data_IF_825367826558
#
_entry.id   IF_825367826558
#
_cell.length_a   1.000
_cell.length_b   1.000
_cell.length_c   1.000
_cell.angle_alpha   90.00
_cell.angle_beta   90.00
_cell.angle_gamma   90.00
#
_symmetry.space_group_name_H-M   'P 1'
#
loop_
_entity.id
_entity.type
_entity.pdbx_description
1 polymer ?
#
# COMPACT_ATOMS: atom_id res chain seq x y z
N UNK A 1 7.19 -25.82 4.18
CA UNK A 1 6.72 -25.49 5.33
C UNK A 1 4.98 -26.16 4.40
N UNK A 2 4.84 -27.28 5.44
CA UNK A 2 3.74 -28.30 5.09
C UNK A 2 2.29 -27.91 5.60
N UNK A 3 0.91 -27.81 5.01
CA UNK A 3 -0.05 -27.36 6.16
C UNK A 3 -0.23 -28.59 6.77
N UNK A 4 -0.71 -27.89 7.92
CA UNK A 4 -0.97 -29.16 9.18
C UNK A 4 -2.81 -28.94 8.82
N UNK A 5 -3.24 -30.69 9.14
CA UNK A 5 -3.90 -30.74 8.39
C UNK A 5 -5.80 -30.56 9.18
N UNK A 6 -5.29 -29.52 10.21
CA UNK A 6 -6.64 -29.33 10.91
C UNK A 6 -6.49 -27.84 11.23
N UNK A 7 -6.35 -26.69 10.41
CA UNK A 7 -6.55 -25.56 10.29
C UNK A 7 -7.75 -25.28 9.61
N UNK A 8 -8.74 -24.85 10.75
CA UNK A 8 -10.02 -24.21 10.10
C UNK A 8 -9.28 -22.82 9.47
N UNK A 9 -10.23 -23.20 7.74
CA UNK A 9 -9.79 -22.06 7.00
C UNK A 9 -11.13 -20.84 7.20
N UNK A 10 -10.94 -19.70 7.28
CA UNK A 10 -12.00 -19.04 6.93
C UNK A 10 -12.14 -17.70 5.82
N UNK A 11 -12.89 -18.40 5.11
CA UNK A 11 -12.61 -17.68 3.30
C UNK A 11 -12.32 -15.88 3.07
N UNK A 12 -12.00 -15.41 3.03
CA UNK A 12 -11.83 -13.89 2.43
C UNK A 12 -12.75 -13.57 2.28
N UNK A 13 -13.85 -11.96 2.52
CA UNK A 13 -15.09 -12.05 2.09
C UNK A 13 -15.00 -10.86 2.22
N UNK A 14 -15.37 -10.24 0.47
CA UNK A 14 -15.35 -8.32 -0.02
C UNK A 14 -16.73 -7.94 0.93
N UNK A 15 -16.12 -7.58 1.71
CA UNK A 15 -17.32 -6.87 2.56
C UNK A 15 -17.00 -5.31 3.58
N UNK A 16 -17.85 -4.51 3.69
CA UNK A 16 -17.71 -3.35 4.29
C UNK A 16 -17.14 -3.45 5.76
N UNK A 17 -16.00 -3.26 6.43
CA UNK A 17 -16.18 -3.35 7.80
C UNK A 17 -16.30 -1.69 8.53
N UNK A 18 -17.48 -1.74 8.78
CA UNK A 18 -17.83 -0.44 9.60
C UNK A 18 -17.27 -0.50 10.93
N UNK A 19 -17.32 -1.68 11.20
CA UNK A 19 -16.77 -1.78 13.04
C UNK A 19 -15.10 -0.75 13.06
N UNK A 20 -14.60 -1.23 11.62
CA UNK A 20 -13.29 -0.31 11.69
C UNK A 20 -13.26 1.23 11.30
N UNK A 21 -13.81 1.35 10.54
CA UNK A 21 -13.45 2.72 9.84
C UNK A 21 -14.35 3.38 10.69
N UNK A 22 -15.40 3.31 11.41
CA UNK A 22 -16.56 4.29 12.71
C UNK A 22 -17.26 4.96 11.55
N UNK A 23 -17.53 5.01 10.69
CA UNK A 23 -18.29 6.28 9.20
C UNK A 23 -17.61 7.06 8.91
N UNK A 24 -16.44 6.66 8.88
CA UNK A 24 -15.03 7.12 8.14
C UNK A 24 -14.72 7.05 6.83
N UNK A 25 -14.85 7.79 6.10
CA UNK A 25 -14.86 7.38 4.09
C UNK A 25 -13.15 7.66 3.66
N UNK A 26 -12.77 8.51 4.25
CA UNK A 26 -11.66 8.97 3.40
C UNK A 26 -10.19 8.30 4.37
N UNK A 27 -9.61 7.50 3.93
CA UNK A 27 -8.23 6.99 4.17
C UNK A 27 -7.06 6.90 3.49
N UNK A 28 -6.27 7.27 4.03
CA UNK A 28 -4.69 8.24 3.40
C UNK A 28 -3.66 7.26 3.85
N UNK A 29 -3.03 7.19 2.06
CA UNK A 29 -2.06 6.25 2.15
C UNK A 29 -1.17 7.03 0.53
N UNK A 30 0.31 7.04 1.42
CA UNK A 30 1.00 7.52 0.33
C UNK A 30 1.76 5.86 -0.27
N UNK A 31 2.06 6.14 -1.84
CA UNK A 31 2.38 5.07 -2.66
C UNK A 31 2.66 5.84 -3.91
N UNK A 32 3.42 5.34 -4.75
CA UNK A 32 4.00 5.56 -5.73
C UNK A 32 3.21 4.97 -6.72
N UNK A 33 2.63 5.62 -8.09
CA UNK A 33 2.23 5.17 -9.38
C UNK A 33 2.98 4.25 -10.00
N UNK A 34 2.47 3.71 -10.89
CA UNK A 34 3.33 2.60 -11.75
C UNK A 34 2.54 3.10 -13.26
N UNK A 35 3.09 3.86 -14.04
CA UNK A 35 2.47 4.08 -15.26
C UNK A 35 3.17 3.49 -16.48
N UNK A 36 4.52 2.84 -16.24
CA UNK A 36 4.62 2.12 -17.47
C UNK A 36 4.19 1.00 -17.82
N UNK A 37 4.07 1.53 -19.41
CA UNK A 37 3.15 0.38 -20.09
C UNK A 37 3.66 -1.22 -20.32
N UNK A 38 4.74 -1.16 -20.47
CA UNK A 38 5.52 -2.58 -20.15
C UNK A 38 5.65 -3.16 -19.01
N UNK A 39 5.93 -2.03 -17.93
CA UNK A 39 5.55 -2.59 -16.61
C UNK A 39 4.04 -3.30 -16.15
N UNK A 40 3.20 -2.53 -16.89
CA UNK A 40 1.74 -2.99 -16.25
C UNK A 40 1.45 -4.38 -17.38
N UNK A 41 2.25 -4.42 -18.13
CA UNK A 41 1.65 -5.49 -18.86
C UNK A 41 2.10 -6.66 -18.10
N UNK A 42 3.69 -6.77 -17.66
CA UNK A 42 4.24 -7.34 -17.29
C UNK A 42 3.61 -8.43 -15.91
N UNK A 43 3.27 -7.10 -15.07
CA UNK A 43 2.57 -7.57 -13.55
C UNK A 43 0.53 -7.85 -14.34
N UNK A 44 0.26 -7.53 -15.39
CA UNK A 44 -0.81 -7.91 -15.86
C UNK A 44 -0.67 -9.87 -15.98
N UNK A 45 0.44 -9.98 -16.69
CA UNK A 45 0.74 -11.50 -16.85
C UNK A 45 0.81 -12.30 -15.66
N UNK A 46 1.37 -11.69 -14.67
CA UNK A 46 1.47 -12.25 -13.52
C UNK A 46 0.07 -12.46 -12.73
N UNK A 47 -0.86 -11.02 -12.61
CA UNK A 47 -2.01 -11.40 -12.10
C UNK A 47 -2.99 -12.28 -12.68
N UNK A 48 -2.88 -12.57 -13.83
CA UNK A 48 -3.05 -13.53 -14.77
C UNK A 48 -3.15 -14.73 -14.44
N UNK A 49 -1.84 -15.14 -13.88
CA UNK A 49 -1.67 -16.62 -13.52
C UNK A 49 -2.02 -17.27 -11.80
N UNK A 50 -2.23 -15.87 -11.15
CA UNK A 50 -2.66 -15.74 -10.16
C UNK A 50 -4.53 -15.97 -9.75
N UNK A 51 -5.05 -15.64 -10.93
CA UNK A 51 -6.44 -15.42 -11.01
C UNK A 51 -7.48 -16.29 -10.10
N UNK A 52 -7.38 -17.66 -10.23
CA UNK A 52 -7.68 -18.43 -9.29
C UNK A 52 -7.59 -17.99 -7.84
N UNK A 53 -6.46 -17.42 -7.57
CA UNK A 53 -6.36 -17.42 -6.08
C UNK A 53 -6.21 -16.23 -5.71
N UNK A 54 -6.76 -14.69 -6.42
CA UNK A 54 -7.26 -13.84 -6.41
C UNK A 54 -8.53 -13.37 -5.91
N UNK A 55 -9.09 -12.03 -5.47
CA UNK A 55 -10.31 -12.25 -5.22
C UNK A 55 -10.09 -11.09 -6.67
N UNK A 56 -11.35 -10.97 -7.10
CA UNK A 56 -11.68 -9.88 -8.31
C UNK A 56 -10.91 -8.54 -7.88
N UNK A 57 -10.50 -8.34 -9.80
CA UNK A 57 -9.22 -6.99 -9.42
C UNK A 57 -10.16 -5.62 -9.41
N UNK A 58 -10.22 -5.40 -8.23
CA UNK A 58 -10.80 -4.17 -7.78
C UNK A 58 -10.30 -3.20 -9.16
N UNK A 59 -10.68 -1.55 -9.30
CA UNK A 59 -10.01 -0.58 -10.11
C UNK A 59 -9.00 -0.08 -9.74
N UNK A 60 -8.41 -0.54 -9.03
CA UNK A 60 -7.22 -0.17 -8.25
C UNK A 60 -5.61 -0.52 -8.83
N UNK A 61 -4.81 0.36 -9.83
CA UNK A 61 -3.69 1.09 -10.37
C UNK A 61 -2.52 0.13 -9.54
N UNK A 62 -1.80 -0.83 -10.30
CA UNK A 62 -0.38 -1.09 -9.43
C UNK A 62 0.18 -0.12 -8.97
N UNK A 63 0.79 -0.06 -7.77
CA UNK A 63 1.37 0.39 -7.06
C UNK A 63 2.65 0.50 -6.22
N UNK A 64 3.61 1.18 -5.38
CA UNK A 64 4.61 1.23 -4.40
C UNK A 64 3.51 1.37 -2.96
N UNK A 65 3.11 0.78 -2.42
CA UNK A 65 2.52 1.44 -0.99
C UNK A 65 3.86 1.51 -0.06
N UNK A 66 3.88 3.36 0.43
CA UNK A 66 5.06 4.09 0.74
C UNK A 66 4.73 3.73 2.31
N UNK A 67 3.72 4.35 2.98
CA UNK A 67 3.57 4.65 4.23
C UNK A 67 1.96 4.91 4.52
N UNK A 68 1.20 4.10 5.23
CA UNK A 68 0.15 4.12 5.97
C UNK A 68 -0.27 5.16 6.76
N UNK A 69 -1.20 6.06 6.46
CA UNK A 69 -1.50 7.10 7.87
C UNK A 69 -2.71 6.80 8.91
N UNK A 70 -3.87 6.59 7.98
CA UNK A 70 -5.06 6.48 8.96
C UNK A 70 -6.02 6.76 8.00
N UNK A 71 -7.49 7.25 8.66
CA UNK A 71 -8.68 7.72 8.11
C UNK A 71 -8.70 9.98 8.48
N UNK A 72 -8.80 10.33 7.24
CA UNK A 72 -8.61 11.83 6.71
C UNK A 72 -9.44 12.25 8.14
N UNK A 73 -8.95 13.25 8.69
CA UNK A 73 -9.69 13.91 9.52
C UNK A 73 -9.76 15.38 9.56
N UNK A 74 -10.83 16.26 9.41
CA UNK A 74 -10.21 18.24 9.32
C UNK A 74 -9.89 18.73 10.47
N UNK A 75 -10.11 17.86 11.53
CA UNK A 75 -9.86 18.60 13.18
C UNK A 75 -9.83 18.07 14.50
N UNK A 76 -10.36 17.43 14.85
CA UNK A 76 -10.34 16.42 16.38
C UNK A 76 -9.91 15.36 15.88
N UNK A 77 -9.03 14.80 16.76
CA UNK A 77 -8.27 13.35 16.50
C UNK A 77 -9.62 12.76 17.76
N UNK A 78 -10.01 11.85 17.37
CA UNK A 78 -10.68 10.99 18.13
C UNK A 78 -10.66 9.53 18.64
N UNK A 79 -9.80 8.94 17.29
CA UNK A 79 -9.34 7.70 17.09
C UNK A 79 -7.89 7.83 17.03
N UNK A 80 -7.15 6.63 17.29
CA UNK A 80 -5.90 6.65 16.95
C UNK A 80 -5.46 6.69 16.24
N UNK A 81 -5.89 6.33 14.91
CA UNK A 81 -5.63 5.78 13.43
C UNK A 81 -6.33 7.46 12.91
N UNK A 82 -6.82 8.19 13.16
CA UNK A 82 -7.05 9.56 12.52
C UNK A 82 -6.04 10.00 11.98
N UNK A 83 -6.42 10.78 10.90
CA UNK A 83 -5.10 11.40 10.35
C UNK A 83 -5.33 12.81 9.92
N UNK A 84 -4.54 13.58 10.78
CA UNK A 84 -5.05 15.07 10.39
C UNK A 84 -4.40 15.83 9.41
N UNK A 85 -5.22 16.87 8.77
CA UNK A 85 -4.84 17.79 7.68
C UNK A 85 -3.30 18.44 7.65
N UNK A 86 -3.25 18.65 9.21
CA UNK A 86 -1.82 19.03 9.27
C UNK A 86 -0.81 18.37 9.00
N UNK A 87 -1.22 17.00 9.19
CA UNK A 87 0.09 15.57 9.30
C UNK A 87 0.04 15.41 7.43
N UNK A 88 -1.03 16.00 6.60
CA UNK A 88 -1.12 15.38 5.50
C UNK A 88 0.14 16.78 5.00
N UNK A 89 -0.11 17.66 5.39
CA UNK A 89 0.32 19.13 4.64
C UNK A 89 2.00 19.07 5.48
N UNK A 90 2.12 18.51 6.45
CA UNK A 90 3.32 18.52 6.84
C UNK A 90 3.86 17.45 6.02
N UNK A 91 3.62 16.20 5.46
CA UNK A 91 3.97 14.78 5.14
C UNK A 91 4.73 15.77 3.94
N UNK A 92 3.58 16.36 3.12
CA UNK A 92 3.73 16.90 1.64
C UNK A 92 5.02 18.41 1.46
N UNK A 93 4.89 18.71 2.77
CA UNK A 93 6.28 19.63 2.83
C UNK A 93 7.72 19.02 2.82
N UNK A 94 7.66 18.13 3.86
CA UNK A 94 8.95 16.98 3.78
C UNK A 94 9.02 16.06 2.63
N UNK A 95 8.85 15.99 1.70
CA UNK A 95 8.49 14.94 0.49
C UNK A 95 9.33 16.26 -0.15
N UNK A 96 8.67 17.27 -0.10
CA UNK A 96 8.96 18.58 -1.35
C UNK A 96 10.20 18.74 -1.16
N UNK A 97 10.58 18.49 0.29
CA UNK A 97 12.10 19.35 0.75
C UNK A 97 13.27 18.68 0.35
N UNK A 98 12.97 17.17 0.28
CA UNK A 98 14.02 15.70 -0.34
C UNK A 98 14.53 16.50 -1.61
N UNK A 99 13.95 16.90 -2.34
CA UNK A 99 14.47 17.06 -3.78
C UNK A 99 14.83 16.26 -4.52
N UNK A 100 14.11 15.22 -4.25
CA UNK A 100 13.94 13.90 -5.02
C UNK A 100 14.55 14.07 -6.99
N UNK A 101 15.78 13.38 -6.88
CA UNK A 101 15.72 12.66 -8.44
C UNK A 101 15.62 11.79 -8.95
N UNK A 102 15.46 11.68 -10.07
CA UNK A 102 14.93 10.32 -10.78
C UNK A 102 15.42 8.97 -10.22
N UNK A 103 15.33 8.07 -9.59
CA UNK A 103 15.58 6.94 -9.33
C UNK A 103 15.21 5.45 -9.71
N UNK A 104 15.74 4.30 -9.35
CA UNK A 104 15.68 3.16 -9.90
C UNK A 104 14.92 2.21 -8.85
N UNK A 105 14.49 1.68 -9.24
CA UNK A 105 13.71 0.10 -8.25
C UNK A 105 13.48 -1.24 -8.87
N UNK A 106 14.21 -2.28 -8.40
CA UNK A 106 14.19 -3.53 -9.31
C UNK A 106 13.35 -4.21 -8.12
N UNK A 107 12.53 -5.18 -9.64
CA UNK A 107 11.21 -6.13 -8.81
C UNK A 107 12.31 -7.28 -9.07
N UNK A 108 12.21 -8.27 -7.62
CA UNK A 108 12.91 -9.27 -7.83
C UNK A 108 11.88 -10.85 -7.71
N UNK A 109 11.23 -10.55 -6.56
CA UNK A 109 10.29 -12.04 -6.85
C UNK A 109 8.61 -11.64 -6.05
N UNK A 110 8.14 -12.80 -6.43
CA UNK A 110 6.86 -13.08 -6.22
C UNK A 110 6.95 -13.27 -4.52
N UNK A 111 5.45 -12.69 -3.87
CA UNK A 111 5.39 -13.36 -2.67
C UNK A 111 3.50 -12.93 -1.81
N UNK A 112 3.55 -13.40 -1.46
CA UNK A 112 2.30 -13.20 -0.73
C UNK A 112 1.89 -12.86 0.99
N UNK A 113 1.04 -12.04 1.08
CA UNK A 113 0.41 -12.20 2.77
C UNK A 113 -0.60 -12.67 2.21
N UNK A 114 -2.03 -13.44 3.06
CA UNK A 114 -3.24 -13.51 3.43
C UNK A 114 -4.13 -13.11 2.85
N UNK A 115 -3.96 -11.84 2.22
CA UNK A 115 -4.90 -11.28 1.95
C UNK A 115 -4.43 -10.26 0.55
N UNK A 116 -2.99 -10.14 -0.12
CA UNK A 116 -2.42 -10.05 -1.60
C UNK A 116 -1.78 -10.61 -1.96
N UNK A 117 -1.46 -10.80 -3.30
CA UNK A 117 -0.09 -10.83 -4.24
C UNK A 117 0.51 -9.81 -3.98
N UNK A 118 2.08 -9.67 -3.85
CA UNK A 118 2.86 -8.39 -4.05
C UNK A 118 4.20 -8.86 -4.89
N UNK A 119 4.85 -7.85 -5.13
CA UNK A 119 5.99 -8.08 -5.64
C UNK A 119 7.43 -7.49 -4.64
N UNK A 120 8.29 -7.89 -4.36
CA UNK A 120 9.53 -7.41 -3.37
C UNK A 120 10.06 -6.43 -4.57
N UNK A 121 10.11 -5.14 -3.86
CA UNK A 121 11.35 -4.39 -4.23
C UNK A 121 12.56 -4.06 -4.00
N UNK A 122 13.45 -4.44 -4.78
CA UNK A 122 15.15 -4.39 -4.10
C UNK A 122 14.92 -2.39 -4.52
N UNK A 123 15.26 -1.38 -3.81
CA UNK A 123 15.81 -0.16 -3.19
C UNK A 123 17.11 0.21 -3.28
N UNK A 124 17.78 -0.13 -4.03
CA UNK A 124 19.03 -0.01 -3.70
C UNK A 124 20.23 1.35 -3.61
N UNK A 125 19.10 2.57 -4.18
CA UNK A 125 20.05 3.86 -3.44
C UNK A 125 19.44 4.39 -2.16
N UNK A 126 18.46 3.73 -1.67
CA UNK A 126 17.92 3.79 -0.37
C UNK A 126 16.80 4.70 -0.41
N UNK A 127 16.21 5.43 -1.47
CA UNK A 127 15.14 6.51 -1.41
C UNK A 127 13.78 5.91 -0.95
N UNK A 128 13.30 4.89 -1.13
CA UNK A 128 11.80 4.70 -0.24
C UNK A 128 12.27 4.06 0.93
N UNK A 129 13.25 3.91 1.56
CA UNK A 129 13.76 3.93 3.06
C UNK A 129 13.81 5.45 3.56
N UNK A 130 14.28 6.58 2.92
CA UNK A 130 14.52 8.16 3.01
C UNK A 130 13.19 8.95 3.32
N UNK A 131 12.24 8.13 2.27
CA UNK A 131 10.78 9.27 1.76
C UNK A 131 10.09 8.44 3.49
N UNK A 132 10.11 7.21 3.31
CA UNK A 132 9.31 6.51 4.56
C UNK A 132 9.65 7.33 5.73
N UNK A 133 11.18 7.55 5.90
CA UNK A 133 11.25 8.17 7.78
C UNK A 133 10.77 9.67 7.76
N UNK A 134 10.53 10.25 6.83
CA UNK A 134 10.35 11.50 6.31
C UNK A 134 8.48 11.41 7.13
N UNK A 135 7.80 10.78 6.69
CA UNK A 135 6.60 10.27 6.83
C UNK A 135 6.42 9.52 8.60
N UNK A 136 7.19 9.45 8.87
CA UNK A 136 7.13 8.35 10.35
C UNK A 136 7.46 9.79 11.34
N UNK A 137 7.89 10.79 11.00
CA UNK A 137 8.71 11.87 12.00
C UNK A 137 6.99 12.84 12.40
N UNK A 138 6.04 12.16 11.88
CA UNK A 138 4.67 13.28 11.95
C UNK A 138 3.72 12.09 12.65
#
# INVERSE_FOLDING_TARGET
MLLQTDTQLIATAIRDYPEWHKGRSDYGLWYIEIDQPELIQYLDEIQAQFSDLLLPAQQRQYHITLFVCGFLQPTVKQYDDDFQIQQLQQQIKLIEALQLKPFELEITQIDSFSSALFLQIQDRQGVLAQIRQQFAHI
#
